data_IF_758822558716
#
_entry.id   IF_758822558716
#
_cell.length_a   1.000
_cell.length_b   1.000
_cell.length_c   1.000
_cell.angle_alpha   90.00
_cell.angle_beta   90.00
_cell.angle_gamma   90.00
#
_symmetry.space_group_name_H-M   'P 1'
#
loop_
_entity.id
_entity.type
_entity.pdbx_description
1 polymer ?
#
# COMPACT_ATOMS: atom_id res chain seq x y z
N UNK A 1 -2.82 -26.78 25.13
CA UNK A 1 -2.10 -26.57 24.40
C UNK A 1 -2.55 -26.12 22.58
N UNK A 2 -2.39 -25.84 21.63
CA UNK A 2 -3.29 -25.77 20.67
C UNK A 2 -3.74 -24.38 19.44
N UNK A 3 -3.39 -23.06 20.39
CA UNK A 3 -4.03 -22.22 19.93
C UNK A 3 -2.98 -21.33 18.96
N UNK A 4 -3.99 -20.52 17.92
CA UNK A 4 -2.94 -19.64 17.06
C UNK A 4 -3.72 -18.49 16.54
N UNK A 5 -2.81 -17.88 17.08
CA UNK A 5 -3.51 -16.26 16.76
C UNK A 5 -2.59 -15.76 15.12
N UNK A 6 -3.98 -15.06 14.66
CA UNK A 6 -3.27 -14.28 13.14
C UNK A 6 -3.48 -12.86 13.33
N UNK A 7 -2.81 -11.95 13.11
CA UNK A 7 -2.71 -10.66 13.00
C UNK A 7 -2.57 -10.35 11.15
N UNK A 8 -3.62 -9.51 10.75
CA UNK A 8 -3.31 -8.99 9.73
C UNK A 8 -3.40 -7.43 9.49
N UNK A 9 -2.80 -7.10 8.58
CA UNK A 9 -2.85 -5.13 8.10
C UNK A 9 -1.95 -5.04 6.84
N UNK A 10 -2.26 -3.69 6.31
CA UNK A 10 -1.50 -3.30 5.44
C UNK A 10 -0.62 -2.47 5.89
N UNK A 11 0.33 -2.21 5.06
CA UNK A 11 1.75 -1.73 5.48
C UNK A 11 1.57 -0.33 4.80
N UNK A 12 0.74 -0.33 4.03
CA UNK A 12 0.23 1.28 2.90
C UNK A 12 -0.64 2.13 3.38
N UNK A 13 -1.85 1.48 3.88
CA UNK A 13 -2.40 1.98 4.99
C UNK A 13 -1.86 2.88 6.91
N UNK A 14 -1.02 3.95 6.44
CA UNK A 14 -0.86 4.72 7.67
C UNK A 14 -2.11 5.79 7.89
N UNK A 15 -2.68 5.59 8.35
CA UNK A 15 -3.76 6.80 8.99
C UNK A 15 -3.35 7.34 10.21
N UNK A 16 -1.76 7.55 10.17
CA UNK A 16 -0.94 8.41 11.18
C UNK A 16 -0.83 9.76 11.18
N UNK A 17 -0.93 10.18 12.19
CA UNK A 17 -0.26 11.67 12.58
C UNK A 17 0.92 11.92 12.12
N UNK A 18 1.42 12.89 11.27
CA UNK A 18 2.42 13.28 10.57
C UNK A 18 4.05 13.15 11.91
N UNK A 19 4.33 12.37 11.63
CA UNK A 19 6.12 12.11 11.96
C UNK A 19 5.91 10.80 12.70
N UNK A 20 4.69 10.21 13.17
CA UNK A 20 4.51 8.80 13.82
C UNK A 20 4.35 7.44 13.33
N UNK A 21 5.28 7.02 14.01
CA UNK A 21 5.77 5.45 13.47
C UNK A 21 4.91 4.78 13.42
N UNK A 22 4.30 3.86 12.76
CA UNK A 22 3.45 2.86 12.23
C UNK A 22 4.05 1.60 12.81
N UNK A 23 2.96 1.05 14.49
CA UNK A 23 2.82 -0.14 14.92
C UNK A 23 3.47 -1.36 14.35
N UNK A 24 2.58 -1.45 13.58
CA UNK A 24 2.86 -2.91 12.51
C UNK A 24 4.04 -2.67 11.78
N UNK A 25 5.04 -1.55 11.35
CA UNK A 25 6.29 -1.45 11.04
C UNK A 25 7.29 -1.95 12.25
N UNK A 26 6.91 -1.45 13.31
CA UNK A 26 7.36 -1.52 14.46
C UNK A 26 7.92 -3.27 14.60
N UNK A 27 6.58 -3.88 14.78
CA UNK A 27 6.22 -5.28 15.34
C UNK A 27 7.18 -6.17 14.40
N UNK A 28 6.83 -6.03 12.83
CA UNK A 28 7.23 -6.31 11.91
C UNK A 28 9.37 -6.54 12.49
N UNK A 29 9.79 -5.55 12.29
CA UNK A 29 10.87 -5.28 12.89
C UNK A 29 11.24 -5.64 14.27
N UNK A 30 10.62 -6.51 15.05
CA UNK A 30 11.06 -6.13 16.24
C UNK A 30 11.10 -7.64 16.24
N UNK A 31 9.98 -8.53 15.63
CA UNK A 31 9.60 -9.45 15.96
C UNK A 31 10.20 -10.91 15.25
N UNK A 32 11.15 -10.26 14.07
CA UNK A 32 11.50 -10.72 13.08
C UNK A 32 11.95 -12.05 13.08
N UNK A 33 12.56 -12.35 14.24
CA UNK A 33 13.78 -13.02 14.78
C UNK A 33 13.13 -14.10 16.20
N UNK A 34 12.06 -13.88 16.35
CA UNK A 34 11.31 -14.31 17.31
C UNK A 34 10.72 -15.58 16.78
N UNK A 35 11.70 -16.72 17.65
CA UNK A 35 11.08 -18.01 17.18
C UNK A 35 9.36 -18.72 17.64
N UNK A 36 8.99 -19.35 16.80
CA UNK A 36 7.56 -19.84 16.81
C UNK A 36 6.16 -18.46 16.45
N UNK A 37 7.17 -17.48 15.13
CA UNK A 37 6.56 -16.54 15.20
C UNK A 37 7.32 -16.54 13.33
N UNK A 38 5.85 -16.42 12.37
CA UNK A 38 5.82 -15.96 10.99
C UNK A 38 5.16 -15.42 10.49
N UNK A 39 6.18 -14.49 9.23
CA UNK A 39 5.42 -13.74 8.38
C UNK A 39 5.10 -13.75 7.11
N UNK A 40 3.82 -13.52 6.63
CA UNK A 40 3.21 -13.37 5.46
C UNK A 40 3.20 -12.99 4.77
N UNK A 41 4.24 -11.77 3.39
CA UNK A 41 3.76 -10.92 3.16
C UNK A 41 3.18 -10.78 1.40
N UNK A 42 1.55 -10.73 1.31
CA UNK A 42 0.74 -10.73 0.45
C UNK A 42 1.12 -9.75 -0.55
N UNK A 43 1.18 -10.14 -1.59
CA UNK A 43 0.96 -8.71 -2.86
C UNK A 43 0.21 -8.88 -3.46
N UNK A 44 -0.15 -7.86 -4.49
CA UNK A 44 -1.31 -7.90 -5.10
C UNK A 44 -1.05 -9.25 -6.35
N UNK A 45 -0.13 -9.72 -6.66
CA UNK A 45 -0.51 -11.28 -7.60
C UNK A 45 -1.12 -12.44 -6.05
N UNK A 46 -1.19 -12.77 -4.97
CA UNK A 46 -1.83 -13.25 -4.56
C UNK A 46 -3.37 -12.94 -4.20
N UNK A 47 -3.90 -11.54 -4.63
CA UNK A 47 -5.29 -11.46 -4.58
C UNK A 47 -5.92 -12.08 -5.76
N UNK A 48 -7.22 -12.69 -5.69
CA UNK A 48 -7.91 -13.04 -6.53
C UNK A 48 -9.09 -12.41 -6.26
N UNK A 49 -8.97 -11.61 -7.75
CA UNK A 49 -10.57 -10.84 -7.76
C UNK A 49 -11.38 -11.02 -8.66
N UNK A 50 -12.24 -10.74 -8.58
CA UNK A 50 -13.43 -11.49 -9.84
C UNK A 50 -13.00 -10.07 -10.62
N UNK A 51 -13.78 -10.95 -12.23
CA UNK A 51 -12.96 -10.26 -13.30
C UNK A 51 -13.69 -8.98 -13.60
N UNK A 52 -14.62 -8.72 -13.13
CA UNK A 52 -15.50 -7.06 -12.88
C UNK A 52 -14.73 -6.21 -12.44
N UNK A 53 -14.06 -6.44 -11.08
CA UNK A 53 -13.73 -5.78 -10.14
C UNK A 53 -12.32 -4.90 -10.44
N UNK A 54 -11.54 -6.19 -11.23
CA UNK A 54 -10.27 -6.12 -11.54
C UNK A 54 -10.69 -4.84 -12.99
N UNK A 55 -11.13 -5.13 -13.62
CA UNK A 55 -11.62 -4.32 -15.08
C UNK A 55 -11.81 -2.89 -14.07
N UNK A 56 -12.63 -3.01 -13.19
CA UNK A 56 -12.95 -1.30 -12.43
C UNK A 56 -11.72 -0.49 -11.85
N UNK A 57 -10.81 -1.85 -11.02
CA UNK A 57 -9.52 -1.01 -10.93
C UNK A 57 -9.00 -0.47 -12.30
N UNK A 58 -8.18 -1.29 -12.82
CA UNK A 58 -7.60 -0.79 -13.54
C UNK A 58 -7.98 0.84 -14.49
N UNK A 59 -9.56 0.53 -14.83
CA UNK A 59 -10.27 2.07 -14.92
C UNK A 59 -9.70 2.98 -14.27
N UNK A 60 -10.11 3.10 -13.21
CA UNK A 60 -9.42 3.87 -12.15
C UNK A 60 -7.82 4.31 -11.81
N UNK A 61 -7.04 3.16 -12.00
CA UNK A 61 -5.65 3.74 -12.14
C UNK A 61 -5.39 4.07 -13.15
N UNK A 62 -5.89 4.04 -14.54
CA UNK A 62 -5.62 4.58 -15.46
C UNK A 62 -6.33 5.91 -15.78
N UNK A 63 -7.30 6.07 -15.07
CA UNK A 63 -7.45 7.82 -14.55
C UNK A 63 -6.68 8.93 -14.17
N UNK A 64 -6.31 8.03 -12.94
CA UNK A 64 -5.69 8.63 -11.64
C UNK A 64 -3.89 8.89 -12.53
N UNK A 65 -3.12 7.80 -13.38
CA UNK A 65 -2.04 8.19 -14.30
C UNK A 65 -2.32 9.42 -15.08
N UNK A 66 -3.28 9.67 -15.75
CA UNK A 66 -3.55 10.53 -16.94
C UNK A 66 -4.09 11.85 -16.07
N UNK A 67 -4.67 11.93 -14.97
CA UNK A 67 -4.93 13.16 -14.19
C UNK A 67 -3.67 14.14 -13.47
N UNK A 68 -2.11 12.25 -12.96
CA UNK A 68 -1.08 12.85 -12.31
C UNK A 68 -0.33 13.58 -13.58
N UNK A 69 -0.40 12.73 -15.13
CA UNK A 69 0.59 13.35 -15.78
C UNK A 69 0.34 14.73 -16.18
N UNK A 70 -1.50 15.28 -16.37
CA UNK A 70 -1.95 16.44 -16.31
C UNK A 70 -1.33 17.36 -15.60
N UNK A 71 -1.54 17.33 -14.66
CA UNK A 71 -1.36 18.14 -13.30
C UNK A 71 0.59 18.23 -13.37
N UNK A 72 1.39 17.30 -13.52
CA UNK A 72 2.94 17.62 -14.26
C UNK A 72 2.90 18.33 -15.11
N UNK A 73 2.09 18.67 -16.06
CA UNK A 73 2.35 18.96 -17.27
C UNK A 73 2.30 20.23 -16.84
N UNK A 74 1.07 20.93 -16.24
CA UNK A 74 0.63 21.81 -15.75
C UNK A 74 1.43 22.79 -15.09
N UNK A 75 2.14 22.27 -14.02
CA UNK A 75 3.50 22.42 -13.22
C UNK A 75 4.63 22.68 -14.32
N UNK A 76 5.26 21.98 -15.08
CA UNK A 76 6.41 22.02 -15.77
C UNK A 76 6.01 23.95 -16.48
N UNK A 77 5.34 23.89 -17.00
CA UNK A 77 4.49 25.14 -18.18
C UNK A 77 4.45 26.41 -17.00
N UNK A 78 4.10 26.76 -15.98
CA UNK A 78 4.22 27.31 -15.03
C UNK A 78 5.50 27.96 -14.57
N UNK A 79 6.55 26.48 -14.45
CA UNK A 79 7.67 26.93 -13.99
C UNK A 79 8.84 27.53 -15.44
N UNK A 80 8.56 27.18 -16.27
CA UNK A 80 9.01 28.01 -17.55
C UNK A 80 8.99 29.07 -17.75
N UNK A 81 7.96 30.14 -17.28
CA UNK A 81 7.74 31.65 -17.14
C UNK A 81 8.63 32.13 -16.46
N UNK A 82 9.66 33.10 -17.55
CA UNK A 82 10.20 33.97 -16.74
C UNK A 82 9.49 35.20 -16.19
#
# INVERSE_FOLDING_TARGET
FGSKVIVTGDMTQKDLGAGTVSGLDVAVRVLKKVEGIAFCELTSRDVVRHPLVQKIVEAYEGYEKKEQARADRKKKRRKGRP
#
